data_IF_599968400123
#
_entry.id   IF_599968400123
#
_cell.length_a   1.000
_cell.length_b   1.000
_cell.length_c   1.000
_cell.angle_alpha   90.00
_cell.angle_beta   90.00
_cell.angle_gamma   90.00
#
_symmetry.space_group_name_H-M   'P 1'
#
loop_
_entity.id
_entity.type
_entity.pdbx_description
1 polymer ?
#
# COMPACT_ATOMS: atom_id res chain seq x y z
N UNK A 1 1.53 -8.45 8.84
CA UNK A 1 0.17 -8.34 8.61
C UNK A 1 -0.62 -9.43 8.29
N UNK A 2 -1.90 -9.50 9.07
CA UNK A 2 -2.92 -10.41 9.03
C UNK A 2 -3.87 -9.87 7.99
N UNK A 3 -4.67 -10.97 7.12
CA UNK A 3 -5.39 -10.37 6.03
C UNK A 3 -6.33 -11.90 6.67
N UNK A 4 -8.08 -11.04 6.32
CA UNK A 4 -9.01 -12.35 6.49
C UNK A 4 -9.81 -11.84 5.15
N UNK A 5 -9.64 -12.48 4.06
CA UNK A 5 -10.42 -12.60 2.79
C UNK A 5 -11.81 -13.62 2.59
N UNK A 6 -12.78 -13.08 2.11
CA UNK A 6 -14.02 -13.46 2.13
C UNK A 6 -15.17 -12.59 1.16
N UNK A 7 -16.23 -13.51 0.40
CA UNK A 7 -17.09 -13.96 -0.23
C UNK A 7 -18.31 -13.66 0.58
N UNK A 8 -19.61 -14.00 -0.43
CA UNK A 8 -20.69 -14.28 0.47
C UNK A 8 -20.71 -15.88 0.76
N UNK A 9 -19.92 -16.63 -0.18
CA UNK A 9 -20.06 -18.29 -0.73
C UNK A 9 -18.62 -18.69 0.01
N UNK A 10 -17.82 -18.23 -0.19
CA UNK A 10 -16.45 -18.47 0.02
C UNK A 10 -15.77 -17.84 1.43
N UNK A 11 -14.96 -18.44 2.04
CA UNK A 11 -13.88 -18.21 3.38
C UNK A 11 -12.52 -18.24 2.79
N UNK A 12 -11.82 -17.73 3.17
CA UNK A 12 -10.48 -18.07 2.93
C UNK A 12 -9.30 -17.86 4.20
N UNK A 13 -10.46 -17.54 5.01
CA UNK A 13 -9.63 -17.35 6.72
C UNK A 13 -8.89 -16.14 6.66
N UNK A 14 -7.94 -16.72 7.87
CA UNK A 14 -6.59 -15.55 7.86
C UNK A 14 -5.39 -15.92 7.66
N UNK A 15 -4.87 -15.08 6.65
CA UNK A 15 -3.32 -15.53 6.58
C UNK A 15 -2.90 -14.41 6.76
N UNK A 16 -1.58 -14.63 7.21
CA UNK A 16 -0.52 -14.26 7.93
C UNK A 16 0.64 -13.81 6.72
N UNK A 17 0.84 -12.25 6.84
CA UNK A 17 1.92 -12.21 5.35
C UNK A 17 3.24 -11.24 5.83
N UNK A 18 4.26 -11.72 5.40
CA UNK A 18 6.03 -10.25 5.70
C UNK A 18 5.90 -9.80 4.59
N UNK A 19 6.24 -8.77 4.85
CA UNK A 19 7.13 -7.59 3.91
C UNK A 19 7.81 -8.73 2.17
N UNK A 20 6.67 -8.27 1.52
CA UNK A 20 7.43 -9.40 -0.25
C UNK A 20 6.42 -10.93 -0.23
N UNK A 21 5.94 -10.71 0.77
CA UNK A 21 5.15 -12.02 1.02
C UNK A 21 3.72 -11.51 -0.34
N UNK A 22 3.32 -12.62 -1.04
CA UNK A 22 2.06 -12.43 -1.98
C UNK A 22 0.76 -13.48 -1.70
N UNK A 23 -0.53 -13.38 -1.75
CA UNK A 23 -1.33 -14.51 -1.60
C UNK A 23 -1.93 -14.51 -3.17
N UNK A 24 -2.44 -15.61 -3.33
CA UNK A 24 -2.85 -16.10 -4.89
C UNK A 24 -4.39 -16.61 -4.54
N UNK A 25 -5.12 -16.37 -5.05
CA UNK A 25 -6.38 -17.41 -4.96
C UNK A 25 -7.34 -17.27 -5.95
N UNK A 26 -7.97 -18.30 -6.41
CA UNK A 26 -9.33 -18.47 -8.07
C UNK A 26 -10.64 -18.23 -7.24
N UNK A 27 -11.51 -17.59 -7.51
CA UNK A 27 -12.78 -17.99 -7.72
C UNK A 27 -13.84 -17.60 -8.97
N UNK A 28 -14.64 -18.14 -8.22
CA UNK A 28 -15.57 -17.94 -10.05
C UNK A 28 -16.63 -16.49 -9.72
N UNK A 29 -17.28 -16.11 -10.71
CA UNK A 29 -17.60 -15.24 -11.00
C UNK A 29 -19.24 -15.33 -11.25
N UNK A 30 -20.28 -14.99 -10.48
CA UNK A 30 -21.69 -15.57 -10.10
C UNK A 30 -22.26 -14.90 -11.87
N UNK A 31 -23.39 -15.52 -12.36
CA UNK A 31 -24.21 -14.99 -13.66
C UNK A 31 -24.89 -13.97 -13.14
N UNK A 32 -25.28 -13.49 -12.39
CA UNK A 32 -25.92 -12.33 -11.71
C UNK A 32 -24.86 -11.03 -11.65
N UNK A 33 -23.88 -11.13 -11.74
CA UNK A 33 -22.90 -10.37 -11.82
C UNK A 33 -22.85 -9.25 -10.64
N UNK A 34 -23.40 -10.26 -9.77
CA UNK A 34 -23.27 -9.54 -8.18
C UNK A 34 -22.18 -10.06 -7.58
N UNK A 35 -20.91 -10.59 -7.90
CA UNK A 35 -19.76 -11.27 -7.30
C UNK A 35 -18.84 -9.74 -6.51
N UNK A 36 -19.08 -10.11 -5.30
CA UNK A 36 -18.47 -9.37 -4.57
C UNK A 36 -17.46 -10.32 -3.40
N UNK A 37 -16.03 -9.71 -3.43
CA UNK A 37 -15.05 -10.36 -2.64
C UNK A 37 -14.46 -8.95 -2.17
N UNK A 38 -14.13 -9.49 -0.75
CA UNK A 38 -13.37 -8.05 0.24
C UNK A 38 -12.42 -8.83 1.67
N UNK A 39 -11.47 -8.08 1.89
CA UNK A 39 -10.44 -8.47 2.73
C UNK A 39 -10.65 -7.05 4.18
N UNK A 40 -10.51 -7.65 5.01
CA UNK A 40 -10.04 -7.20 6.29
C UNK A 40 -9.26 -7.35 6.78
N UNK A 41 -7.57 -6.38 6.54
CA UNK A 41 -6.36 -6.40 6.90
C UNK A 41 -6.07 -4.98 8.03
N UNK A 42 -5.51 -6.21 9.13
CA UNK A 42 -4.86 -5.89 10.19
C UNK A 42 -3.35 -5.61 9.85
N UNK A 43 -3.28 -4.31 10.11
CA UNK A 43 -1.23 -3.92 9.64
C UNK A 43 -1.37 -3.06 11.31
N UNK A 44 -0.18 -3.53 11.91
CA UNK A 44 0.34 -2.59 13.23
C UNK A 44 -1.08 -2.02 13.46
N UNK A 45 -0.90 -0.69 13.49
CA UNK A 45 -2.14 0.00 14.56
C UNK A 45 -3.13 0.38 13.72
N UNK A 46 -3.02 0.12 12.34
CA UNK A 46 -4.12 0.00 10.95
C UNK A 46 -5.30 -0.87 10.63
N UNK A 47 -6.70 -0.71 11.13
CA UNK A 47 -7.25 -1.88 10.66
C UNK A 47 -8.00 -0.92 9.29
N UNK A 48 -8.18 -1.86 8.20
CA UNK A 48 -8.71 -1.22 6.87
C UNK A 48 -9.48 -2.56 5.94
N UNK A 49 -10.44 -2.24 5.86
CA UNK A 49 -11.55 -3.00 4.91
C UNK A 49 -11.60 -2.48 3.27
N UNK A 50 -11.36 -3.52 2.63
CA UNK A 50 -11.27 -2.99 1.15
C UNK A 50 -12.15 -4.26 0.10
N UNK A 51 -12.79 -3.95 -0.88
CA UNK A 51 -13.42 -4.83 -1.78
C UNK A 51 -12.16 -5.33 -2.83
N UNK A 52 -11.52 -6.22 -2.79
CA UNK A 52 -10.89 -6.76 -3.55
C UNK A 52 -11.54 -6.86 -5.24
N UNK A 53 -12.78 -7.81 -5.11
CA UNK A 53 -13.43 -7.66 -6.26
C UNK A 53 -14.90 -7.33 -6.12
N UNK A 54 -15.23 -6.49 -7.07
CA UNK A 54 -16.68 -6.21 -7.03
C UNK A 54 -16.68 -6.14 -8.56
N UNK A 55 -18.08 -7.15 -9.04
CA UNK A 55 -17.96 -7.13 -10.51
C UNK A 55 -18.52 -5.55 -10.82
N UNK A 56 -19.00 -4.84 -10.38
CA UNK A 56 -19.57 -3.51 -10.81
C UNK A 56 -18.43 -2.59 -11.01
N UNK A 57 -17.34 -3.01 -10.47
CA UNK A 57 -15.77 -2.05 -10.40
C UNK A 57 -14.98 -2.49 -11.73
N UNK A 58 -14.96 -3.88 -11.28
CA UNK A 58 -13.91 -4.67 -11.94
C UNK A 58 -13.84 -5.13 -13.20
N UNK A 59 -14.93 -5.72 -12.89
CA UNK A 59 -15.37 -6.59 -14.86
C UNK A 59 -14.42 -5.71 -15.89
N UNK A 60 -14.23 -4.55 -16.05
CA UNK A 60 -13.79 -4.05 -17.09
C UNK A 60 -12.07 -4.02 -16.88
N UNK A 61 -11.81 -4.09 -15.51
CA UNK A 61 -10.87 -3.90 -15.08
C UNK A 61 -9.46 -4.94 -14.93
N UNK A 62 -10.63 -6.26 -14.54
CA UNK A 62 -9.76 -7.61 -14.64
C UNK A 62 -10.53 -8.30 -15.58
N UNK A 63 -9.76 -8.60 -16.76
CA UNK A 63 -10.21 -9.98 -17.51
C UNK A 63 -9.87 -11.00 -17.04
N UNK A 64 -8.26 -11.12 -16.76
CA UNK A 64 -7.96 -12.53 -16.38
C UNK A 64 -7.84 -12.71 -14.20
N UNK A 65 -7.16 -11.41 -13.93
CA UNK A 65 -6.30 -11.60 -12.67
C UNK A 65 -6.71 -10.00 -12.29
N UNK A 66 -6.83 -9.89 -11.08
CA UNK A 66 -6.82 -8.81 -10.33
C UNK A 66 -5.86 -8.33 -9.26
N UNK A 67 -4.61 -7.55 -9.47
CA UNK A 67 -3.65 -7.56 -8.77
C UNK A 67 -4.07 -6.21 -8.03
N UNK A 68 -3.21 -6.56 -6.21
CA UNK A 68 -3.52 -5.41 -5.59
C UNK A 68 -2.45 -5.39 -4.99
N UNK A 69 -1.91 -4.40 -4.54
CA UNK A 69 -0.81 -4.00 -3.89
C UNK A 69 -0.74 -2.99 -2.72
N UNK A 70 -0.68 -3.08 -1.49
CA UNK A 70 -0.16 -2.65 0.01
C UNK A 70 0.90 -1.87 -0.12
N UNK A 71 1.10 -0.95 -0.29
CA UNK A 71 2.81 0.17 -0.20
C UNK A 71 2.93 -0.51 1.41
N UNK A 72 4.37 -0.03 1.44
CA UNK A 72 5.22 0.13 2.84
C UNK A 72 4.73 1.59 3.70
N UNK A 73 3.73 2.02 2.87
CA UNK A 73 2.96 3.42 3.49
C UNK A 73 1.83 3.20 3.85
N UNK A 74 0.71 2.30 3.73
CA UNK A 74 -0.62 2.29 3.91
C UNK A 74 -1.19 2.62 2.89
N UNK A 75 -0.45 2.80 1.91
CA UNK A 75 -1.66 2.99 0.63
C UNK A 75 -2.14 1.24 -0.26
N UNK A 76 -3.25 1.66 -0.55
CA UNK A 76 -3.61 0.23 -1.71
C UNK A 76 -3.72 0.64 -2.99
N UNK A 77 -3.15 0.03 -3.91
CA UNK A 77 -3.17 0.05 -5.27
C UNK A 77 -4.08 -0.99 -5.66
N UNK A 78 -4.58 -1.19 -7.10
CA UNK A 78 -4.59 -1.84 -7.89
C UNK A 78 -4.81 -1.30 -9.02
N UNK A 79 -4.04 -2.68 -10.10
CA UNK A 79 -3.54 -2.59 -11.37
C UNK A 79 -4.72 -2.84 -12.24
N UNK A 80 -4.75 -1.76 -13.05
CA UNK A 80 -6.03 -1.84 -14.38
C UNK A 80 -5.48 -2.71 -15.39
N UNK A 81 -5.85 -3.41 -16.03
CA UNK A 81 -5.10 -4.59 -17.26
C UNK A 81 -5.70 -3.69 -18.68
N UNK A 82 -7.14 -3.11 -18.34
CA UNK A 82 -7.59 -2.46 -19.23
C UNK A 82 -6.59 -0.75 -20.13
N UNK A 83 -6.08 -0.53 -18.95
CA UNK A 83 -5.00 0.77 -18.91
C UNK A 83 -3.56 0.53 -18.88
N UNK A 84 -3.52 -0.92 -18.41
CA UNK A 84 -2.03 -0.99 -18.13
C UNK A 84 -1.09 -0.34 -16.95
N UNK A 85 -1.78 0.12 -15.97
CA UNK A 85 -1.21 1.57 -14.79
C UNK A 85 -2.21 0.70 -13.77
N UNK A 86 -1.28 0.66 -12.84
CA UNK A 86 -1.35 1.29 -11.01
C UNK A 86 -2.37 2.52 -10.66
N UNK A 87 -3.20 2.38 -10.15
CA UNK A 87 -4.07 3.55 -10.00
C UNK A 87 -4.56 3.28 -8.07
N UNK A 88 -4.50 4.04 -7.38
CA UNK A 88 -4.90 3.97 -5.38
C UNK A 88 -5.84 4.11 -5.50
N UNK A 89 -6.49 3.22 -4.59
CA UNK A 89 -7.94 3.26 -4.24
C UNK A 89 -8.11 3.46 -2.59
N UNK A 90 -8.97 3.91 -1.92
CA UNK A 90 -9.54 4.24 -1.18
C UNK A 90 -9.70 3.13 0.02
N UNK A 91 -8.76 3.10 0.83
CA UNK A 91 -8.92 2.02 2.36
C UNK A 91 -10.24 2.70 3.20
N UNK A 92 -10.82 1.66 3.41
CA UNK A 92 -12.46 2.31 4.42
C UNK A 92 -12.17 1.49 5.94
N UNK A 93 -11.59 2.26 6.77
CA UNK A 93 -11.38 2.26 7.96
C UNK A 93 -12.67 1.21 8.53
N UNK A 94 -12.30 -0.37 9.15
CA UNK A 94 -13.05 -0.40 10.04
C UNK A 94 -13.89 -0.20 10.90
N UNK A 95 -15.03 0.23 11.39
CA UNK A 95 -15.37 0.66 12.64
C UNK A 95 -15.25 -0.32 13.73
N UNK A 96 -15.36 0.27 14.90
CA UNK A 96 -15.43 -0.42 15.91
C UNK A 96 -14.07 -1.35 16.25
N UNK A 97 -13.15 -1.47 15.47
CA UNK A 97 -11.58 -2.05 15.78
C UNK A 97 -10.71 -0.54 16.42
N UNK A 98 -10.39 -0.40 17.77
CA UNK A 98 -9.50 0.63 18.46
C UNK A 98 -8.21 0.41 17.43
N UNK A 99 -7.55 1.90 17.12
CA UNK A 99 -6.36 2.00 16.58
C UNK A 99 -5.56 1.41 18.08
N UNK A 100 -4.48 0.22 17.69
CA UNK A 100 -3.68 -0.17 18.81
C UNK A 100 -2.75 1.26 19.16
N UNK A 101 -3.03 2.14 20.50
CA UNK A 101 -2.56 3.11 20.91
C UNK A 101 -1.01 2.89 21.01
N UNK A 102 -0.24 3.86 20.47
CA UNK A 102 0.88 4.42 20.37
C UNK A 102 1.90 3.37 19.34
N UNK A 103 2.15 3.91 18.18
CA UNK A 103 3.18 4.69 18.23
C UNK A 103 3.76 6.25 16.86
N UNK A 104 4.78 6.74 17.57
CA UNK A 104 4.79 8.14 16.90
C UNK A 104 4.32 8.04 15.64
N UNK A 105 3.61 9.50 15.13
CA UNK A 105 3.64 9.35 13.59
C UNK A 105 5.39 9.44 12.88
N UNK A 106 5.54 8.01 11.74
CA UNK A 106 6.26 8.00 11.34
C UNK A 106 7.52 9.34 10.83
N UNK A 107 8.44 9.97 11.70
CA UNK A 107 9.24 11.11 10.91
C UNK A 107 9.89 10.89 10.02
N UNK A 108 9.57 11.22 8.79
CA UNK A 108 10.31 10.93 7.60
C UNK A 108 11.75 11.19 7.61
N UNK A 109 12.57 9.95 8.37
CA UNK A 109 14.14 9.84 8.39
C UNK A 109 14.71 10.09 6.81
N UNK A 110 14.46 11.58 6.47
CA UNK A 110 14.84 12.22 5.22
C UNK A 110 15.16 13.85 5.37
N UNK A 111 15.57 14.00 6.98
CA UNK A 111 15.85 15.70 6.43
C UNK A 111 17.26 16.05 5.74
N UNK A 112 17.45 16.38 4.53
CA UNK A 112 18.87 16.41 3.90
C UNK A 112 19.62 16.75 5.30
N UNK A 113 20.89 16.66 5.56
CA UNK A 113 21.87 17.74 6.49
C UNK A 113 21.71 18.72 5.71
N UNK A 114 21.19 20.05 6.11
CA UNK A 114 21.71 21.35 5.55
C UNK A 114 23.14 21.73 5.37
N UNK A 115 23.31 21.27 3.82
CA UNK A 115 25.14 21.12 3.96
C UNK A 115 25.21 23.23 3.61
N UNK A 116 25.90 23.41 4.86
CA UNK A 116 27.15 24.50 5.41
C UNK A 116 26.95 24.95 3.83
N UNK A 117 26.68 25.76 3.07
CA UNK A 117 27.19 26.58 1.90
C UNK A 117 28.54 27.37 2.72
N UNK A 118 29.68 26.56 2.15
CA UNK A 118 30.60 27.31 2.28
C UNK A 118 30.91 28.64 1.29
N UNK A 119 30.77 29.76 2.24
CA UNK A 119 31.00 31.22 1.64
C UNK A 119 32.34 31.45 0.71
N UNK A 120 32.12 32.05 -0.41
CA UNK A 120 33.47 32.26 -1.18
C UNK A 120 34.43 33.00 -0.62
N UNK A 121 34.29 33.30 1.26
CA UNK A 121 35.68 34.40 1.23
C UNK A 121 36.61 32.74 1.83
N UNK A 122 36.46 31.76 1.90
CA UNK A 122 37.34 30.67 2.86
C UNK A 122 38.40 30.59 1.83
N UNK A 123 38.94 30.70 0.64
CA UNK A 123 39.66 30.39 -0.89
C UNK A 123 40.57 31.48 -1.08
N UNK A 124 41.14 32.16 -0.21
CA UNK A 124 42.38 32.89 -0.60
C UNK A 124 43.15 33.25 0.56
N UNK A 125 43.63 32.31 1.05
CA UNK A 125 44.64 31.74 1.89
C UNK A 125 45.65 30.66 1.54
N UNK A 126 46.09 30.20 0.74
CA UNK A 126 47.14 29.62 0.23
C UNK A 126 47.43 29.97 -0.68
N UNK A 127 48.29 30.63 -0.97
CA UNK A 127 49.26 30.79 -1.94
C UNK A 127 50.61 31.09 -1.08
N UNK A 128 51.87 30.32 -1.45
CA UNK A 128 53.28 30.19 -1.01
C UNK A 128 54.11 31.16 -1.41
N UNK A 129 54.34 32.16 -1.16
CA UNK A 129 55.82 33.05 -2.09
C UNK A 129 56.51 32.33 -2.82
N UNK A 130 56.98 33.15 -4.32
CA UNK A 130 58.25 32.64 -5.25
C UNK A 130 59.42 32.76 -3.77
N UNK A 131 60.12 32.02 -3.91
CA UNK A 131 62.08 32.32 -3.65
C UNK A 131 62.47 32.87 -4.19
#
# INVERSE_FOLDING_TARGET
MNIHCQSKDDDLGNITLKNGDEIEWSFSLNFWGTTLFYCDVQWENLNYHFDVYSNKRDHKRCYSECHWMISDYGSLYGYDQESGKWSSFPLKPIPGTRPTRSTRPIRPENRPTRRRRRSAADLRSQNPRPA
#
